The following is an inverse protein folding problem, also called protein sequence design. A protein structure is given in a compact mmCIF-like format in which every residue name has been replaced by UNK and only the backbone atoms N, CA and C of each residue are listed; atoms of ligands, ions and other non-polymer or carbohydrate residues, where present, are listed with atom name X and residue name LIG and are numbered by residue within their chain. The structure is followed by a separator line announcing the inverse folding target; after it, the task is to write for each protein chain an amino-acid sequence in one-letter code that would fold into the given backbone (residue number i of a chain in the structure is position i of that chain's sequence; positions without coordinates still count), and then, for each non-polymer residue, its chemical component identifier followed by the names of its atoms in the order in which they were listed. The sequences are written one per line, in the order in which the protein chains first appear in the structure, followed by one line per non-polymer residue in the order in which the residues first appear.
data_IF_141777151113
#
_entry.id   IF_141777151113
#
_cell.length_a   1.000
_cell.length_b   1.000
_cell.length_c   1.000
_cell.angle_alpha   90.00
_cell.angle_beta   90.00
_cell.angle_gamma   90.00
#
_symmetry.space_group_name_H-M   'P 1'
#
loop_
_entity.id
_entity.type
_entity.pdbx_description
1 polymer ?
#
# COMPACT_ATOMS: atom_id res chain seq x y z
N UNK A 1 -3.00 23.44 14.23
CA UNK A 1 -3.87 22.18 12.79
C UNK A 1 -3.46 20.85 14.09
N UNK A 2 -3.88 19.86 14.28
CA UNK A 2 -3.63 18.48 14.95
C UNK A 2 -3.41 17.99 13.87
N UNK A 3 -2.14 16.71 14.00
CA UNK A 3 -1.97 15.46 12.78
C UNK A 3 -1.92 14.41 13.74
N UNK A 4 -1.74 13.29 13.24
CA UNK A 4 -2.01 11.89 13.55
C UNK A 4 -0.79 10.75 12.65
N UNK A 5 -0.36 10.44 13.55
CA UNK A 5 1.12 9.80 12.41
C UNK A 5 0.39 8.37 12.55
N UNK A 6 0.27 7.71 11.55
CA UNK A 6 -0.74 6.36 11.09
C UNK A 6 0.70 4.84 11.18
N UNK A 7 2.25 5.45 10.64
CA UNK A 7 3.08 4.83 10.52
C UNK A 7 4.32 5.12 10.65
N UNK A 8 5.21 4.20 10.77
CA UNK A 8 6.66 4.87 11.20
C UNK A 8 7.95 3.85 10.46
N UNK A 9 7.99 4.28 9.07
CA UNK A 9 9.06 3.33 8.62
C UNK A 9 10.44 3.12 9.10
N UNK A 10 11.18 2.05 8.64
CA UNK A 10 12.72 2.03 8.73
C UNK A 10 13.41 2.41 7.81
N UNK A 11 12.70 3.36 6.78
CA UNK A 11 13.39 3.79 5.66
C UNK A 11 12.60 5.55 5.04
N UNK A 12 13.45 6.66 4.77
CA UNK A 12 13.39 7.46 4.34
C UNK A 12 11.84 7.80 3.43
N UNK A 13 11.21 8.37 3.82
CA UNK A 13 9.69 8.26 2.80
C UNK A 13 9.76 9.68 1.50
N UNK A 14 9.46 9.34 0.27
CA UNK A 14 10.04 10.36 -0.25
C UNK A 14 8.34 10.59 -1.22
N UNK A 15 7.85 9.71 -1.39
CA UNK A 15 6.29 9.58 -1.60
C UNK A 15 4.87 9.06 -1.35
N UNK A 16 4.18 10.00 -1.12
CA UNK A 16 2.41 9.39 -0.30
C UNK A 16 1.56 9.41 -1.92
N UNK A 17 1.13 8.53 -1.56
CA UNK A 17 -0.29 8.62 -2.52
C UNK A 17 -1.45 7.93 -2.25
N UNK A 18 -3.17 8.29 -2.85
CA UNK A 18 -3.94 7.69 -2.20
C UNK A 18 -4.40 6.87 -3.54
N UNK A 19 -4.16 5.63 -3.17
CA UNK A 19 -4.44 4.23 -4.47
C UNK A 19 -6.28 4.29 -4.22
N UNK A 20 -6.89 4.13 -3.17
CA UNK A 20 -8.54 3.91 -3.52
C UNK A 20 -8.67 4.83 -2.03
N UNK A 21 -10.77 4.36 -2.05
CA UNK A 21 -11.11 5.22 -0.96
C UNK A 21 -10.82 4.44 0.56
N UNK A 22 -10.04 3.08 0.66
CA UNK A 22 -9.91 2.54 1.55
C UNK A 22 -8.17 2.43 2.11
N UNK A 23 -7.45 2.67 1.06
CA UNK A 23 -6.04 2.35 0.59
C UNK A 23 -4.75 3.11 0.12
N UNK A 24 -3.84 3.77 0.81
CA UNK A 24 -2.65 4.43 0.35
C UNK A 24 -1.76 3.99 0.29
N UNK A 25 -0.62 4.39 -0.38
CA UNK A 25 0.62 4.19 -0.41
C UNK A 25 1.60 4.78 0.37
N UNK A 26 2.57 4.44 0.68
CA UNK A 26 3.94 5.13 0.49
C UNK A 26 5.45 4.58 0.17
N UNK A 27 5.86 5.34 0.03
CA UNK A 27 7.25 4.66 -1.14
C UNK A 27 8.22 5.77 -0.40
N UNK A 28 10.01 4.98 -0.52
CA UNK A 28 10.97 5.67 -0.25
C UNK A 28 12.09 4.86 -0.31
N UNK A 29 13.20 4.98 0.67
CA UNK A 29 14.54 4.28 0.94
C UNK A 29 15.62 5.03 1.20
N UNK A 30 16.88 4.36 1.16
CA UNK A 30 17.99 4.88 1.69
C UNK A 30 19.01 4.63 0.84
N UNK A 31 18.46 4.54 -0.77
CA UNK A 31 19.25 4.21 -1.52
C UNK A 31 20.47 3.15 -1.87
N UNK A 32 21.18 3.53 -3.01
CA UNK A 32 22.54 2.13 -3.02
C UNK A 32 23.24 1.75 -2.72
N UNK A 33 23.37 2.57 -1.30
CA UNK A 33 24.60 2.90 -0.62
C UNK A 33 24.69 0.82 0.29
N UNK A 34 24.32 -0.08 0.37
CA UNK A 34 23.94 -0.79 1.08
C UNK A 34 24.32 -0.83 2.80
N UNK A 35 23.23 0.24 3.20
CA UNK A 35 23.54 0.33 4.14
C UNK A 35 22.29 -0.42 5.67
N UNK A 36 22.01 -1.08 4.67
CA UNK A 36 20.95 -2.07 5.45
C UNK A 36 19.31 -1.05 5.63
N UNK A 37 19.10 0.20 5.10
CA UNK A 37 17.90 0.63 4.63
C UNK A 37 17.45 0.49 3.50
N UNK A 38 16.26 -0.15 3.37
CA UNK A 38 15.70 -0.79 2.72
C UNK A 38 15.25 0.16 1.83
N UNK A 39 14.93 -0.18 0.21
CA UNK A 39 14.16 0.57 -0.33
C UNK A 39 12.71 0.36 -1.17
N UNK A 40 11.54 0.82 -0.90
CA UNK A 40 10.02 -0.21 -0.74
C UNK A 40 8.94 0.76 -0.96
N UNK A 41 7.78 0.24 -1.34
CA UNK A 41 6.39 0.62 -1.53
C UNK A 41 5.93 0.27 -0.59
N UNK A 42 5.26 0.40 0.41
CA UNK A 42 4.47 -0.17 1.70
C UNK A 42 2.78 0.25 1.10
N UNK A 43 1.84 -0.28 0.82
CA UNK A 43 0.23 -0.25 0.50
C UNK A 43 -0.27 -0.87 2.14
N UNK A 44 -0.68 0.31 2.53
CA UNK A 44 -1.83 0.35 3.71
C UNK A 44 -3.01 0.36 3.51
N UNK A 45 -3.76 -0.35 4.24
CA UNK A 45 -5.22 -0.03 4.40
C UNK A 45 -5.75 0.73 5.15
N UNK A 46 -6.58 1.69 5.42
CA UNK A 46 -6.93 2.48 6.48
C UNK A 46 -8.03 1.65 7.01
N UNK A 47 -8.11 1.68 8.10
CA UNK A 47 -9.38 1.11 9.28
C UNK A 47 -9.76 2.36 10.35
N UNK A 48 -10.94 2.16 10.62
CA UNK A 48 -11.13 3.11 11.82
C UNK A 48 -12.06 2.55 12.89
N UNK A 49 -11.20 2.16 14.51
CA UNK A 49 -12.07 1.33 15.19
C UNK A 49 -12.43 2.59 16.51
N UNK A 50 -13.57 2.84 16.54
CA UNK A 50 -14.28 3.38 17.51
C UNK A 50 -13.86 4.74 17.54
N UNK A 51 -13.15 5.52 17.33
CA UNK A 51 -12.37 6.93 17.09
C UNK A 51 -10.98 6.57 16.60
N UNK A 52 -10.31 6.09 16.62
CA UNK A 52 -8.86 5.90 16.04
C UNK A 52 -8.77 5.57 14.70
N UNK A 53 -8.24 6.03 13.91
CA UNK A 53 -7.56 5.47 12.59
C UNK A 53 -6.70 4.81 12.46
N UNK A 54 -6.24 3.33 11.91
CA UNK A 54 -5.45 2.31 12.03
C UNK A 54 -4.82 2.38 10.57
N UNK A 55 -3.92 2.21 10.21
CA UNK A 55 -3.00 1.85 9.45
C UNK A 55 -2.54 0.33 9.21
N UNK A 56 -3.03 -0.82 8.38
CA UNK A 56 -2.82 -1.95 8.20
C UNK A 56 -1.83 -2.18 6.94
N UNK A 57 -0.67 -2.76 7.13
CA UNK A 57 0.55 -3.12 6.11
C UNK A 57 -0.27 -4.09 4.69
N UNK A 58 -0.39 -4.20 3.77
CA UNK A 58 -1.51 -5.29 3.11
C UNK A 58 -0.09 -5.60 1.34
N UNK A 59 0.57 -4.60 1.67
CA UNK A 59 1.15 -5.14 0.40
C UNK A 59 2.91 -4.30 1.05
N UNK A 60 3.64 -5.26 0.80
CA UNK A 60 5.26 -4.38 0.46
C UNK A 60 5.92 -5.14 -0.37
N UNK A 61 6.76 -4.36 -1.55
CA UNK A 61 7.46 -4.04 -2.34
C UNK A 61 8.73 -4.47 -2.44
N UNK A 62 9.70 -4.81 -2.46
CA UNK A 62 11.11 -4.57 -2.20
C UNK A 62 11.77 -3.88 -3.67
N UNK A 63 12.11 -2.48 -3.66
CA UNK A 63 12.38 -2.17 -5.11
C UNK A 63 14.10 -2.05 -4.55
N UNK A 64 14.44 -2.90 -4.02
CA UNK A 64 15.75 -3.32 -4.17
C UNK A 64 17.51 -2.26 -3.96
N UNK A 65 17.82 -1.95 -5.16
CA UNK A 65 19.00 -0.82 -4.60
C UNK A 65 18.23 0.70 -5.46
N UNK A 66 17.25 0.70 -5.50
CA UNK A 66 16.86 1.34 -6.34
C UNK A 66 15.53 2.46 -5.81
N UNK A 67 15.57 3.58 -4.91
CA UNK A 67 14.16 3.87 -4.37
C UNK A 67 13.37 4.42 -5.10
N UNK A 68 12.23 4.48 -4.65
CA UNK A 68 10.91 5.50 -5.41
C UNK A 68 11.16 6.39 -4.52
N UNK A 69 11.65 7.95 -5.41
CA UNK A 69 11.85 9.10 -5.31
C UNK A 69 10.01 9.67 -5.04
N UNK A 70 9.33 9.67 -6.30
CA UNK A 70 8.30 10.07 -6.74
C UNK A 70 7.26 9.04 -7.39
N UNK A 71 5.81 9.25 -6.90
CA UNK A 71 5.01 8.36 -7.95
C UNK A 71 3.58 9.52 -8.30
N UNK A 72 3.21 8.76 -9.07
CA UNK A 72 1.68 9.36 -9.73
C UNK A 72 0.76 7.77 -9.55
N UNK A 73 -0.45 7.86 -9.35
CA UNK A 73 -1.19 6.75 -9.99
C UNK A 73 -2.15 7.00 -10.96
N UNK A 74 -2.18 6.29 -11.86
CA UNK A 74 -3.01 6.35 -13.35
C UNK A 74 -4.41 5.83 -12.39
N UNK A 75 -5.43 7.09 -13.53
CA UNK A 75 -6.59 7.33 -13.14
C UNK A 75 -7.41 6.32 -13.74
N UNK A 76 -7.16 5.89 -14.47
CA UNK A 76 -8.27 4.44 -14.89
C UNK A 76 -7.18 3.12 -14.98
N UNK A 77 -5.80 2.87 -14.71
CA UNK A 77 -5.41 1.93 -15.17
C UNK A 77 -4.75 1.58 -14.29
N UNK A 78 -4.36 -0.16 -13.87
CA UNK A 78 -3.70 -0.14 -12.67
C UNK A 78 -2.54 -0.22 -12.72
N UNK A 79 -1.52 1.34 -12.83
CA UNK A 79 -0.35 1.33 -12.95
C UNK A 79 -0.23 2.13 -12.24
N UNK A 80 1.24 2.75 -11.63
CA UNK A 80 1.69 3.28 -10.85
C UNK A 80 3.15 3.79 -11.55
N UNK A 81 3.06 5.18 -12.43
CA UNK A 81 4.09 5.98 -12.73
C UNK A 81 5.12 6.30 -11.09
N UNK A 82 6.57 5.71 -11.11
CA UNK A 82 7.08 6.21 -10.13
C UNK A 82 8.97 6.30 -10.24
N UNK A 83 9.43 7.15 -9.79
CA UNK A 83 10.22 8.18 -10.32
C UNK A 83 11.78 7.02 -9.34
N UNK A 84 12.70 6.40 -10.12
CA UNK A 84 13.32 5.64 -9.71
C UNK A 84 15.13 5.86 -10.07
N UNK A 85 15.64 6.36 -9.55
CA UNK A 85 17.22 7.19 -10.01
C UNK A 85 16.76 8.36 -11.12
N UNK A 86 17.38 8.15 -12.36
CA UNK A 86 17.31 9.37 -13.14
C UNK A 86 16.30 8.34 -14.55
N UNK A 87 15.10 7.54 -14.00
CA UNK A 87 14.16 6.99 -14.41
C UNK A 87 12.87 6.93 -14.37
N UNK A 88 11.94 6.94 -14.86
CA UNK A 88 10.50 6.74 -14.71
C UNK A 88 9.84 5.14 -15.36
N UNK A 89 9.54 4.73 -13.89
CA UNK A 89 9.25 2.97 -14.45
C UNK A 89 7.22 3.04 -14.14
N UNK A 90 6.76 2.24 -15.02
CA UNK A 90 5.65 1.82 -14.56
C UNK A 90 5.76 0.14 -13.66
N UNK A 91 5.03 0.65 -12.87
CA UNK A 91 4.84 -0.54 -11.62
C UNK A 91 3.16 -0.88 -11.89
N UNK A 92 2.93 -2.20 -12.10
CA UNK A 92 1.61 -2.87 -12.33
C UNK A 92 1.34 -3.26 -10.74
N UNK A 93 -0.31 -3.09 -10.93
CA UNK A 93 -0.50 -3.25 -9.69
C UNK A 93 -1.92 -4.32 -10.23
N UNK A 94 -1.66 -6.02 -9.66
CA UNK A 94 -2.64 -6.44 -9.51
C UNK A 94 -3.52 -6.59 -8.12
N UNK A 95 -5.30 -6.53 -8.39
CA UNK A 95 -5.64 -6.43 -7.32
C UNK A 95 -6.60 -7.53 -7.00
N UNK A 96 -6.43 -8.94 -6.30
CA UNK A 96 -7.04 -10.00 -6.25
C UNK A 96 -7.83 -9.88 -5.30
N UNK A 97 -9.04 -9.68 -5.40
CA UNK A 97 -10.57 -9.97 -4.29
C UNK A 97 -10.22 -11.55 -3.32
N UNK A 98 -10.32 -11.74 -2.44
CA UNK A 98 -10.24 -12.59 -1.52
C UNK A 98 -11.59 -12.68 -1.19
N UNK A 99 -12.26 -13.92 -1.76
CA UNK A 99 -13.61 -14.46 -1.09
C UNK A 99 -13.24 -14.99 0.35
N UNK A 100 -13.75 -14.66 0.94
CA UNK A 100 -13.85 -15.66 2.22
C UNK A 100 -15.33 -16.71 2.98
N UNK A 101 -14.96 -17.36 2.05
CA UNK A 101 -16.06 -18.40 2.79
C UNK A 101 -16.04 -18.72 4.11
N UNK A 102 -16.94 -17.89 4.28
CA UNK A 102 -17.63 -18.45 6.04
C UNK A 102 -18.42 -19.59 5.95
N UNK A 103 -18.24 -20.80 6.83
CA UNK A 103 -18.40 -21.66 6.85
C UNK A 103 -20.02 -21.20 7.66
N UNK A 104 -21.42 -21.94 7.39
CA UNK A 104 -22.66 -21.27 7.67
C UNK A 104 -22.61 -22.17 9.04
N UNK A 105 -22.42 -21.86 10.41
CA UNK A 105 -23.33 -22.29 11.54
C UNK A 105 -24.78 -21.37 11.24
N UNK A 106 -25.66 -22.21 11.49
CA UNK A 106 -26.94 -22.07 11.22
C UNK A 106 -27.47 -21.46 12.53
N UNK A 107 -27.66 -20.19 11.76
CA UNK A 107 -28.93 -19.18 12.91
C UNK A 107 -28.78 -17.85 12.45
N UNK A 108 -29.70 -17.29 11.83
CA UNK A 108 -30.50 -16.09 10.89
C UNK A 108 -29.04 -15.44 11.76
N UNK A 109 -28.12 -14.15 11.06
CA UNK A 109 -28.25 -12.72 11.03
C UNK A 109 -27.82 -11.94 9.66
N UNK A 110 -28.29 -10.70 9.59
CA UNK A 110 -27.94 -10.14 7.83
C UNK A 110 -26.63 -10.18 7.97
N UNK A 111 -26.48 -10.42 6.74
CA UNK A 111 -25.18 -9.96 5.85
C UNK A 111 -25.02 -9.07 5.81
N UNK A 112 -23.79 -8.12 6.69
CA UNK A 112 -23.12 -6.71 5.93
C UNK A 112 -21.97 -7.53 5.04
N UNK A 113 -21.76 -7.64 3.85
CA UNK A 113 -20.69 -7.84 2.98
C UNK A 113 -19.32 -6.63 3.62
N UNK A 114 -18.08 -7.49 4.02
CA UNK A 114 -17.35 -6.42 4.13
C UNK A 114 -16.17 -6.86 3.29
N UNK A 115 -16.16 -6.05 2.33
CA UNK A 115 -15.22 -6.67 1.28
C UNK A 115 -13.27 -6.31 1.38
N UNK A 116 -12.55 -7.24 0.82
CA UNK A 116 -11.62 -7.08 1.55
C UNK A 116 -10.61 -7.14 -0.26
N UNK A 117 -9.92 -6.43 -0.51
CA UNK A 117 -8.47 -6.57 -1.63
C UNK A 117 -7.61 -6.61 -0.97
N UNK A 118 -6.72 -7.58 -1.74
CA UNK A 118 -5.11 -7.57 -1.93
C UNK A 118 -4.57 -7.64 -3.05
N UNK A 119 -3.52 -6.67 -2.87
CA UNK A 119 -2.98 -6.16 -4.16
C UNK A 119 -1.27 -6.80 -4.50
N UNK A 120 -0.92 -7.39 -5.60
CA UNK A 120 0.06 -7.80 -5.70
C UNK A 120 0.68 -7.24 -6.97
N UNK A 121 1.97 -7.36 -7.41
CA UNK A 121 2.79 -6.66 -8.06
C UNK A 121 3.71 -7.82 -9.01
N UNK A 122 3.38 -8.12 -10.07
CA UNK A 122 4.57 -9.07 -10.68
C UNK A 122 6.16 -8.68 -10.63
N UNK A 123 6.90 -9.62 -10.19
CA UNK A 123 8.11 -9.54 -10.58
C UNK A 123 8.53 -9.99 -11.87
#
# INVERSE_FOLDING_TARGET
MSFTTLETTNFPLYAVNVLDKDHFLIAGGGGAAKTGVPNALNIYKLGRNSKELKATLVHNFEAGRRPIMNCAIHPTSNVIAVGMDNKCQLLEIDIKEEVKNTEKVKGKKLLSKKRHKNLLSKN
#
